data_IF_022055053747
#
_entry.id   IF_022055053747
#
_cell.length_a   1.000
_cell.length_b   1.000
_cell.length_c   1.000
_cell.angle_alpha   90.00
_cell.angle_beta   90.00
_cell.angle_gamma   90.00
#
_symmetry.space_group_name_H-M   'P 1'
#
loop_
_entity.id
_entity.type
_entity.pdbx_description
1 polymer ?
#
# COMPACT_ATOMS: atom_id res chain seq x y z
N UNK A 1 -15.51 20.33 8.37
CA UNK A 1 -15.98 19.09 7.90
C UNK A 1 -14.65 17.88 9.10
N UNK A 2 -14.94 16.52 9.74
CA UNK A 2 -14.06 16.16 10.20
C UNK A 2 -12.67 15.81 9.77
N UNK A 3 -11.70 16.07 10.05
CA UNK A 3 -10.30 14.91 9.06
C UNK A 3 -9.89 15.69 8.01
N UNK A 4 -10.19 17.09 8.16
CA UNK A 4 -9.89 17.75 6.84
C UNK A 4 -8.32 17.77 6.45
N UNK A 5 -7.20 17.34 7.29
CA UNK A 5 -5.93 17.49 7.34
C UNK A 5 -5.30 15.96 6.64
N UNK A 6 -6.04 14.77 7.22
CA UNK A 6 -5.42 13.55 6.81
C UNK A 6 -6.62 13.59 5.50
N UNK A 7 -7.31 13.93 5.08
CA UNK A 7 -8.26 14.25 4.01
C UNK A 7 -7.44 14.49 2.69
N UNK A 8 -6.49 15.86 2.93
CA UNK A 8 -6.08 16.30 1.85
C UNK A 8 -4.47 15.72 2.11
N UNK A 9 -3.64 15.22 3.23
CA UNK A 9 -3.31 14.26 2.71
C UNK A 9 -3.21 12.74 1.88
N UNK A 10 -4.14 12.21 2.18
CA UNK A 10 -4.73 11.48 1.61
C UNK A 10 -4.82 11.81 0.01
N UNK A 11 -5.66 12.59 -0.44
CA UNK A 11 -5.35 13.04 -1.64
C UNK A 11 -4.48 13.51 -2.48
N UNK A 12 -3.33 14.60 -1.75
CA UNK A 12 -2.26 14.61 -2.26
C UNK A 12 -1.11 13.54 -2.61
N UNK A 13 -1.19 12.28 -1.34
CA UNK A 13 -0.63 10.98 -1.57
C UNK A 13 -1.27 10.61 -2.35
N UNK A 14 -2.58 10.48 -2.83
CA UNK A 14 -2.85 9.25 -3.61
C UNK A 14 -2.64 9.88 -5.35
N UNK A 15 -2.91 11.03 -5.26
CA UNK A 15 -2.90 11.51 -6.86
C UNK A 15 -1.00 11.58 -6.94
N UNK A 16 -0.02 11.49 -6.38
CA UNK A 16 1.19 10.94 -6.43
C UNK A 16 1.71 9.49 -6.79
N UNK A 17 0.79 8.66 -5.95
CA UNK A 17 0.75 6.89 -6.28
C UNK A 17 0.03 6.84 -7.63
N UNK A 18 -0.77 7.40 -8.43
CA UNK A 18 -1.62 7.62 -9.45
C UNK A 18 -0.12 7.64 -11.03
N UNK A 19 0.21 9.19 -10.36
CA UNK A 19 1.31 9.58 -11.27
C UNK A 19 2.33 8.68 -11.41
N UNK A 20 2.89 7.87 -10.38
CA UNK A 20 3.91 6.86 -10.20
C UNK A 20 3.45 5.89 -10.68
N UNK A 21 2.31 5.55 -11.59
CA UNK A 21 1.82 4.07 -11.54
C UNK A 21 2.32 3.35 -10.54
N UNK A 22 2.26 3.60 -9.15
CA UNK A 22 2.09 2.91 -7.82
C UNK A 22 0.63 1.80 -8.01
N UNK A 23 1.45 0.16 -8.54
CA UNK A 23 0.21 -0.59 -8.11
C UNK A 23 0.34 -1.55 -6.64
N UNK A 24 0.08 -0.68 -5.77
CA UNK A 24 -0.24 -0.94 -4.50
C UNK A 24 0.18 -2.48 -3.77
N UNK A 25 1.44 -3.04 -4.38
CA UNK A 25 1.99 -4.27 -4.03
C UNK A 25 1.63 -5.16 -4.33
N UNK A 26 0.40 -4.94 -6.08
CA UNK A 26 -0.56 -6.09 -6.35
C UNK A 26 0.92 -7.70 -6.70
N UNK A 27 1.81 -7.28 -6.93
CA UNK A 27 2.71 -8.42 -7.13
C UNK A 27 3.22 -9.16 -5.99
N UNK A 28 2.72 -8.46 -4.65
CA UNK A 28 3.23 -9.37 -3.16
C UNK A 28 1.94 -9.93 -2.71
N UNK A 29 1.08 -9.42 -3.58
CA UNK A 29 -0.36 -10.37 -2.85
C UNK A 29 -0.17 -11.71 -4.20
N UNK A 30 -0.51 -11.44 -5.42
CA UNK A 30 0.11 -12.85 -6.14
C UNK A 30 0.88 -13.47 -5.88
N UNK A 31 2.05 -13.08 -5.55
CA UNK A 31 3.16 -14.11 -5.25
C UNK A 31 2.76 -14.58 -3.81
N UNK A 32 1.88 -14.59 -3.10
CA UNK A 32 1.32 -14.95 -1.62
C UNK A 32 0.25 -15.95 -2.35
N UNK A 33 -0.55 -15.41 -3.06
CA UNK A 33 -1.78 -16.66 -3.89
C UNK A 33 -1.08 -17.37 -4.09
N UNK A 34 0.08 -17.21 -5.01
CA UNK A 34 0.57 -18.92 -5.87
C UNK A 34 1.39 -19.34 -4.26
N UNK A 35 2.08 -18.76 -3.61
CA UNK A 35 2.76 -19.87 -2.89
C UNK A 35 1.39 -20.46 -1.81
N UNK A 36 0.17 -19.94 -1.23
CA UNK A 36 -1.08 -20.19 -0.83
C UNK A 36 -1.70 -21.82 -1.52
N UNK A 37 -1.71 -21.27 -2.79
CA UNK A 37 -2.24 -22.60 -4.34
C UNK A 37 -1.53 -23.42 -4.01
N UNK A 38 -0.13 -23.51 -3.68
CA UNK A 38 1.21 -24.45 -4.06
C UNK A 38 0.90 -25.44 -2.20
N UNK A 39 0.50 -24.93 -1.87
CA UNK A 39 -0.16 -25.83 -0.53
C UNK A 39 -1.46 -26.57 -0.15
N UNK A 40 -0.69 -28.61 -0.78
CA UNK A 40 -1.78 -29.30 -0.51
C UNK A 40 -3.32 -29.51 0.35
N UNK A 41 -2.53 -29.21 1.30
CA UNK A 41 -3.25 -28.96 2.73
C UNK A 41 -4.71 -27.54 2.90
N UNK A 42 -4.51 -26.61 2.26
CA UNK A 42 -5.03 -25.68 2.02
C UNK A 42 -6.17 -26.03 0.49
N UNK A 43 -6.00 -26.67 -0.27
CA UNK A 43 -7.22 -27.57 -1.06
C UNK A 43 -8.54 -26.96 -0.94
N UNK A 44 -8.76 -27.32 0.00
CA UNK A 44 -10.50 -27.64 0.52
C UNK A 44 -11.21 -25.96 0.63
N UNK A 45 -10.14 -25.42 1.26
CA UNK A 45 -10.24 -23.59 1.76
C UNK A 45 -9.77 -22.67 0.25
N UNK A 46 -9.35 -23.34 -0.53
CA UNK A 46 -9.16 -22.51 -2.29
C UNK A 46 -9.81 -21.62 -2.58
N UNK A 47 -11.55 -21.64 -2.48
CA UNK A 47 -12.14 -20.84 -3.04
C UNK A 47 -12.30 -19.59 -1.96
N UNK A 48 -12.45 -19.91 -0.40
CA UNK A 48 -12.19 -18.73 0.21
C UNK A 48 -10.83 -17.66 0.10
N UNK A 49 -9.95 -18.37 -0.06
CA UNK A 49 -8.54 -18.38 -0.51
C UNK A 49 -8.42 -17.13 -1.69
N UNK A 50 -8.72 -17.28 -2.86
CA UNK A 50 -8.63 -17.00 -3.81
C UNK A 50 -10.07 -15.85 -3.85
N UNK A 51 -11.34 -15.72 -3.23
CA UNK A 51 -12.31 -14.47 -3.29
C UNK A 51 -11.45 -13.28 -2.10
N UNK A 52 -10.69 -13.89 -1.45
CA UNK A 52 -10.05 -13.06 -0.17
C UNK A 52 -9.07 -12.54 -1.10
N UNK A 53 -7.96 -13.03 -2.02
CA UNK A 53 -7.31 -12.53 -2.79
C UNK A 53 -7.57 -11.88 -3.50
N UNK A 54 -8.64 -11.79 -4.23
CA UNK A 54 -9.17 -11.31 -5.33
C UNK A 54 -9.54 -9.64 -5.04
N UNK A 55 -10.21 -9.65 -3.41
CA UNK A 55 -10.54 -8.81 -2.85
C UNK A 55 -9.38 -7.86 -2.85
N UNK A 56 -8.22 -8.12 -2.21
CA UNK A 56 -7.53 -7.34 -1.77
C UNK A 56 -6.51 -7.21 -3.00
N UNK A 57 -6.92 -8.12 -4.29
CA UNK A 57 -6.02 -7.82 -5.46
C UNK A 57 -6.90 -6.38 -5.79
N UNK A 58 -8.01 -6.30 -6.41
CA UNK A 58 -8.57 -4.97 -6.56
C UNK A 58 -8.36 -3.86 -5.85
N UNK A 59 -8.26 -3.83 -4.37
CA UNK A 59 -7.99 -2.67 -3.98
C UNK A 59 -6.72 -2.40 -3.85
N UNK A 60 -5.38 -3.39 -4.07
CA UNK A 60 -3.95 -2.92 -4.52
C UNK A 60 -3.98 -2.34 -5.79
N UNK A 61 -4.21 -2.72 -6.59
CA UNK A 61 -4.62 -2.50 -7.70
C UNK A 61 -4.93 -1.14 -8.43
N UNK A 62 -6.01 -0.69 -7.82
CA UNK A 62 -6.60 0.56 -7.68
C UNK A 62 -5.75 1.85 -6.98
N UNK A 63 -4.89 1.17 -5.92
CA UNK A 63 -3.79 2.00 -5.35
C UNK A 63 -4.02 3.44 -5.09
N UNK A 64 -3.32 4.55 -5.57
CA UNK A 64 -3.73 5.84 -5.33
C UNK A 64 -4.96 5.91 -5.46
N UNK A 65 -5.93 5.22 -6.22
CA UNK A 65 -7.67 5.88 -6.28
C UNK A 65 -8.14 5.12 -5.16
N UNK A 66 -8.01 4.24 -4.08
CA UNK A 66 -8.31 3.35 -3.17
C UNK A 66 -8.35 4.45 -2.45
N UNK A 67 -7.06 5.17 -2.10
CA UNK A 67 -6.32 6.00 -1.32
C UNK A 67 -7.11 7.00 -1.33
N UNK A 68 -7.81 7.97 -2.28
CA UNK A 68 -8.17 8.94 -2.46
C UNK A 68 -9.63 8.80 -1.91
N UNK A 69 -10.34 7.63 -2.25
CA UNK A 69 -11.71 7.01 -2.08
C UNK A 69 -11.85 6.91 0.23
N UNK A 70 -10.85 6.11 0.01
CA UNK A 70 -10.46 5.93 1.78
C UNK A 70 -10.23 6.96 2.26
N UNK A 71 -9.49 8.22 1.85
CA UNK A 71 -9.06 9.83 2.36
C UNK A 71 -10.80 10.18 2.61
N UNK A 72 -11.42 10.20 1.77
CA UNK A 72 -13.14 10.61 1.66
C UNK A 72 -13.85 10.01 2.59
N UNK A 73 -13.47 8.76 2.64
CA UNK A 73 -14.63 7.96 3.91
C UNK A 73 -13.69 8.53 5.31
N UNK A 74 -12.41 8.86 5.30
CA UNK A 74 -12.10 9.80 7.10
C UNK A 74 -12.67 11.13 7.14
N UNK A 75 -13.48 11.73 6.25
CA UNK A 75 -14.49 12.56 6.22
C UNK A 75 -15.84 12.82 6.76
N UNK A 76 -16.13 11.45 6.52
CA UNK A 76 -17.28 11.31 6.90
C UNK A 76 -17.73 10.36 8.22
N UNK A 77 -18.88 9.47 8.85
CA UNK A 77 -19.24 8.92 9.80
C UNK A 77 -18.07 7.42 9.52
N UNK A 78 -17.36 6.57 8.54
CA UNK A 78 -17.10 5.67 8.77
C UNK A 78 -15.54 5.59 8.35
N UNK A 79 -14.52 6.37 9.57
CA UNK A 79 -13.57 6.23 9.83
C UNK A 79 -12.74 5.18 9.47
N UNK A 80 -13.44 4.26 10.28
CA UNK A 80 -12.17 2.74 10.52
C UNK A 80 -12.90 2.54 8.85
N UNK A 81 -13.97 2.38 8.22
CA UNK A 81 -13.50 1.31 7.18
C UNK A 81 -12.52 2.06 6.03
N UNK A 82 -12.71 3.85 6.16
CA UNK A 82 -11.50 4.18 5.29
C UNK A 82 -9.84 3.95 5.77
N UNK A 83 -9.74 4.17 6.95
CA UNK A 83 -8.75 3.46 7.74
C UNK A 83 -8.08 2.09 7.25
N UNK A 84 -8.77 1.32 7.03
CA UNK A 84 -8.54 -0.45 6.65
C UNK A 84 -8.25 -0.46 4.93
N UNK A 85 -9.03 0.69 4.40
CA UNK A 85 -8.87 0.83 2.77
C UNK A 85 -7.76 1.38 2.61
N UNK A 86 -7.35 2.16 3.15
CA UNK A 86 -5.90 2.99 3.14
C UNK A 86 -4.68 1.78 3.63
N UNK A 87 -4.94 1.03 4.48
CA UNK A 87 -4.13 0.37 5.54
C UNK A 87 -3.85 -0.60 4.23
N UNK A 88 -4.44 -1.60 3.38
CA UNK A 88 -4.74 -2.18 2.24
C UNK A 88 -3.71 -1.97 1.24
N UNK A 89 -3.99 -0.44 0.39
CA UNK A 89 -3.54 -0.08 -0.05
C UNK A 89 -2.44 0.11 -0.33
N UNK A 90 -1.87 1.00 0.95
CA UNK A 90 -0.84 1.31 1.45
C UNK A 90 0.29 0.53 2.14
N UNK A 91 -0.42 -0.56 2.82
CA UNK A 91 0.30 -1.20 3.63
C UNK A 91 1.31 -2.33 3.02
N UNK A 92 0.92 -3.42 1.63
CA UNK A 92 1.50 -3.76 0.41
C UNK A 92 2.85 -3.13 -0.02
N UNK A 93 2.36 -2.07 -0.36
CA UNK A 93 3.21 -1.26 -0.73
C UNK A 93 4.55 -0.87 -0.34
N UNK A 94 4.84 -0.35 1.44
CA UNK A 94 5.42 -0.06 2.65
C UNK A 94 5.93 -1.85 2.80
N UNK A 95 5.75 -2.62 2.72
CA UNK A 95 6.29 -4.37 2.80
C UNK A 95 7.30 -4.57 1.61
N UNK A 96 6.50 -3.90 0.19
CA UNK A 96 7.76 -4.34 -0.64
C UNK A 96 9.12 -3.19 -0.76
N UNK A 97 8.74 -1.99 -0.05
CA UNK A 97 9.71 -0.58 0.23
C UNK A 97 10.59 -1.41 1.07
N UNK A 98 10.06 -2.05 2.15
CA UNK A 98 11.07 -2.68 3.50
C UNK A 98 11.81 -3.68 2.29
N UNK A 99 11.05 -5.00 1.64
CA UNK A 99 12.03 -6.08 1.21
C UNK A 99 13.12 -5.25 0.26
N UNK A 100 12.24 -4.29 -0.73
CA UNK A 100 13.84 -3.57 -1.43
C UNK A 100 14.75 -2.93 -0.61
N UNK A 101 14.34 -2.18 0.52
CA UNK A 101 15.41 -1.84 1.65
C UNK A 101 16.60 -3.00 1.79
N UNK A 102 15.66 -3.92 2.13
CA UNK A 102 16.88 -4.91 3.14
C UNK A 102 17.35 -5.92 1.72
N UNK A 103 16.86 -6.39 0.78
CA UNK A 103 17.71 -6.61 -1.00
C UNK A 103 18.52 -5.79 -0.88
N UNK A 104 18.73 -4.36 -1.51
CA UNK A 104 19.78 -3.33 -1.54
C UNK A 104 20.95 -3.70 -0.58
N UNK A 105 20.41 -2.99 0.90
CA UNK A 105 21.62 -3.49 1.54
C UNK A 105 22.50 -4.83 2.05
N UNK A 106 21.84 -5.86 1.79
CA UNK A 106 22.38 -7.10 1.62
C UNK A 106 23.08 -7.30 0.58
N UNK A 107 23.21 -6.89 -0.85
CA UNK A 107 23.30 -7.15 -1.84
C UNK A 107 23.99 -5.98 -2.54
N UNK A 108 24.09 -4.72 -2.23
CA UNK A 108 25.11 -3.28 -2.03
C UNK A 108 25.47 -3.30 -1.19
N UNK A 109 25.62 -3.36 0.25
CA UNK A 109 25.90 -2.57 1.15
C UNK A 109 25.77 -1.11 1.86
N UNK A 110 26.11 -0.22 2.62
CA UNK A 110 25.46 0.73 2.60
C UNK A 110 26.57 1.65 2.03
N UNK A 111 26.56 1.81 1.43
CA UNK A 111 26.94 2.97 -0.03
C UNK A 111 25.18 2.57 -1.08
N UNK A 112 25.08 1.68 -1.30
CA UNK A 112 23.80 1.18 -1.98
C UNK A 112 22.52 1.54 -1.10
N UNK A 113 22.69 1.84 0.12
CA UNK A 113 21.25 2.19 0.99
C UNK A 113 21.41 3.55 1.02
N UNK A 114 22.67 4.45 0.93
CA UNK A 114 22.70 6.21 0.95
C UNK A 114 21.56 6.25 -0.87
N UNK A 115 22.40 5.47 -1.61
CA UNK A 115 21.96 5.83 -2.98
C UNK A 115 19.96 5.66 -2.88
N UNK A 116 19.84 4.62 -2.35
CA UNK A 116 18.28 4.11 -2.11
C UNK A 116 17.81 5.63 -1.93
N UNK A 117 18.25 5.98 -0.31
CA UNK A 117 17.45 6.77 0.19
C UNK A 117 17.50 8.27 -0.44
N UNK A 118 18.47 8.49 -1.49
CA UNK A 118 18.33 10.07 -2.40
C UNK A 118 17.09 9.49 -3.15
N UNK A 119 17.05 8.31 -3.92
CA UNK A 119 15.78 7.39 -4.57
C UNK A 119 14.95 7.76 -3.83
N UNK A 120 15.05 7.21 -3.13
CA UNK A 120 13.13 7.26 -2.27
C UNK A 120 12.68 8.70 -1.81
N UNK A 121 13.78 9.60 -1.62
CA UNK A 121 13.39 10.87 -1.26
C UNK A 121 13.20 11.69 -2.63
N UNK A 122 13.76 11.62 -3.72
CA UNK A 122 13.09 12.03 -4.85
C UNK A 122 11.75 11.34 -6.05
N UNK A 123 11.56 9.94 -5.34
CA UNK A 123 10.19 9.49 -6.17
C UNK A 123 8.59 9.76 -5.49
N UNK A 124 7.91 10.26 -6.17
CA UNK A 124 6.74 10.50 -5.95
C UNK A 124 6.22 9.41 -5.44
N UNK A 125 6.10 8.36 -5.89
CA UNK A 125 5.40 6.81 -5.50
C UNK A 125 6.16 6.85 -3.78
N UNK A 126 7.37 6.95 -3.40
CA UNK A 126 7.35 6.47 -1.46
C UNK A 126 6.98 7.60 -1.16
N UNK A 127 7.37 9.22 -1.45
CA UNK A 127 6.63 10.56 -0.94
C UNK A 127 4.84 9.67 -0.43
N UNK A 128 4.40 9.73 -1.90
CA UNK A 128 2.90 9.26 -1.27
C UNK A 128 2.49 8.14 -0.84
N UNK A 129 3.08 7.15 -0.27
CA UNK A 129 2.84 5.97 0.62
C UNK A 129 2.81 6.90 1.90
N UNK A 130 4.51 7.80 2.15
CA UNK A 130 4.52 8.12 3.74
C UNK A 130 3.48 9.31 4.18
N UNK A 131 2.87 9.32 3.10
CA UNK A 131 1.68 10.61 3.45
C UNK A 131 0.39 10.24 3.42
N UNK A 132 0.14 9.31 2.80
CA UNK A 132 -1.01 8.35 3.23
C UNK A 132 -0.72 7.59 4.42
N UNK A 133 0.47 7.32 4.97
CA UNK A 133 0.48 6.39 6.26
C UNK A 133 0.33 7.79 7.59
N UNK A 134 0.84 8.98 7.18
CA UNK A 134 0.62 9.59 8.26
C UNK A 134 -0.50 10.16 8.24
N UNK A 135 -1.74 10.19 7.19
CA UNK A 135 -2.85 10.62 7.06
C UNK A 135 -3.53 9.67 7.93
N UNK A 136 -3.56 8.07 7.67
CA UNK A 136 -4.15 7.21 8.73
C UNK A 136 -3.79 7.57 9.98
N UNK A 137 -2.68 7.96 10.31
CA UNK A 137 -1.96 8.10 11.58
C UNK A 137 -3.07 8.99 12.60
N UNK A 138 -2.94 10.18 11.91
CA UNK A 138 -3.34 11.63 12.33
C UNK A 138 -4.90 11.57 12.36
N UNK A 139 -5.39 10.49 11.35
CA UNK A 139 -6.85 10.55 11.66
C UNK A 139 -8.20 10.26 12.82
N UNK A 140 -8.43 10.89 13.58
CA UNK A 140 -9.76 10.35 14.19
C UNK A 140 -10.92 9.85 14.10
#
# INVERSE_FOLDING_TARGET
>A
MKNQTPFALCLIGGILLLVSQFNGGVNTIYFLWLFLSGIPALAPYLLIINVIMFILFLIAWSGGAAIIIGGLLLTTSFVRLGKFIIAIAAGFGLISLILVILWIGLVGGWAALLVLSFLITTTPWAMGLILTIVARSTAK
#
